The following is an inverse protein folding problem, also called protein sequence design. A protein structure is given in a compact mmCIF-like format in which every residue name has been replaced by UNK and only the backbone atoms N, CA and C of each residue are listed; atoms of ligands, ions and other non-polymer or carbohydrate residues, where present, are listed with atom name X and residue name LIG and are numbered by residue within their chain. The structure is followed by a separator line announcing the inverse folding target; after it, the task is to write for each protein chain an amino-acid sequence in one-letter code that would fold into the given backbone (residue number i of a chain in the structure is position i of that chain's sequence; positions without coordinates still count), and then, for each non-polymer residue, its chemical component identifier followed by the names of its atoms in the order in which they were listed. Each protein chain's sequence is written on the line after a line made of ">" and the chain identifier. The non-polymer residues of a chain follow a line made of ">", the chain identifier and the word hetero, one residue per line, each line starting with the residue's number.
data_IF_381564488887
#
_entry.id   IF_381564488887
#
_cell.length_a   1.000
_cell.length_b   1.000
_cell.length_c   1.000
_cell.angle_alpha   90.00
_cell.angle_beta   90.00
_cell.angle_gamma   90.00
#
_symmetry.space_group_name_H-M   'P 1'
#
loop_
_entity.id
_entity.type
_entity.pdbx_description
1 polymer ?
#
# COMPACT_ATOMS: atom_id res chain seq x y z
N UNK A 1 -10.32 33.63 -7.72
CA UNK A 1 -9.08 33.16 -8.54
C UNK A 1 -9.78 32.22 -8.60
N UNK A 2 -10.30 31.55 -10.27
CA UNK A 2 -10.10 30.35 -10.72
C UNK A 2 -9.31 29.04 -10.36
N UNK A 3 -8.99 28.25 -9.17
CA UNK A 3 -8.51 27.33 -8.97
C UNK A 3 -8.61 26.17 -10.23
N UNK A 4 -7.34 26.29 -11.23
CA UNK A 4 -7.37 25.59 -12.55
C UNK A 4 -7.58 24.16 -11.92
N UNK A 5 -8.32 23.22 -11.89
CA UNK A 5 -7.88 21.82 -11.60
C UNK A 5 -6.56 21.21 -11.88
N UNK A 6 -5.53 20.58 -10.78
CA UNK A 6 -4.39 19.75 -11.21
C UNK A 6 -4.25 19.04 -12.43
N UNK A 7 -3.63 19.61 -13.14
CA UNK A 7 -3.52 19.07 -14.72
C UNK A 7 -2.89 17.54 -14.91
N UNK A 8 -3.66 16.72 -15.04
CA UNK A 8 -3.15 15.04 -15.26
C UNK A 8 -1.59 15.49 -15.85
N UNK A 9 -1.03 14.31 -15.15
CA UNK A 9 0.30 13.85 -16.08
C UNK A 9 0.17 13.67 -17.34
N UNK A 10 -0.87 13.33 -18.07
CA UNK A 10 -1.11 12.70 -19.76
C UNK A 10 -0.92 14.01 -20.09
N UNK A 11 -2.02 15.10 -19.53
CA UNK A 11 -2.29 16.27 -20.09
C UNK A 11 -0.72 17.57 -20.05
N UNK A 12 -0.48 17.43 -18.95
CA UNK A 12 0.85 17.92 -18.99
C UNK A 12 1.98 17.27 -20.26
N UNK A 13 2.01 16.16 -20.18
CA UNK A 13 2.68 15.63 -21.50
C UNK A 13 2.54 16.11 -23.01
N UNK A 14 1.21 15.89 -23.04
CA UNK A 14 0.63 16.33 -24.58
C UNK A 14 0.67 18.22 -24.89
N UNK A 15 0.61 19.06 -23.67
CA UNK A 15 1.18 20.31 -24.13
C UNK A 15 2.48 20.36 -23.96
N UNK A 16 3.99 19.81 -23.16
CA UNK A 16 5.11 19.65 -23.50
C UNK A 16 5.51 19.16 -25.23
N UNK A 17 4.73 18.14 -25.42
CA UNK A 17 4.75 17.35 -27.04
C UNK A 17 4.13 18.23 -28.16
N UNK A 18 3.41 19.26 -27.61
CA UNK A 18 2.24 20.16 -28.67
C UNK A 18 3.71 21.28 -28.43
N UNK A 19 4.14 21.72 -27.49
CA UNK A 19 5.51 22.71 -27.54
C UNK A 19 6.97 22.53 -27.78
N UNK A 20 7.17 21.26 -28.15
CA UNK A 20 7.89 20.56 -29.23
C UNK A 20 8.04 20.79 -30.45
N UNK A 21 7.17 19.98 -30.37
CA UNK A 21 6.84 20.14 -32.00
C UNK A 21 6.62 21.45 -32.76
N UNK A 22 5.91 22.50 -31.90
CA UNK A 22 5.76 23.97 -32.78
C UNK A 22 7.15 24.65 -32.58
N UNK A 23 8.34 24.20 -31.62
CA UNK A 23 9.41 24.45 -31.93
C UNK A 23 10.13 24.18 -33.32
N UNK A 24 9.72 22.88 -33.48
CA UNK A 24 10.31 22.44 -35.23
C UNK A 24 9.33 22.95 -36.31
N UNK A 25 8.29 24.09 -35.95
CA UNK A 25 7.13 24.58 -37.27
C UNK A 25 6.71 23.75 -37.43
N UNK A 26 6.11 22.46 -36.21
CA UNK A 26 5.08 21.48 -37.05
C UNK A 26 3.87 21.74 -36.17
N UNK A 27 3.07 21.36 -36.89
CA UNK A 27 1.37 22.04 -36.55
C UNK A 27 1.03 20.07 -36.81
N UNK A 28 0.88 19.95 -35.25
CA UNK A 28 0.34 18.41 -35.47
C UNK A 28 -1.01 18.21 -34.76
N UNK A 29 -2.36 17.89 -35.29
CA UNK A 29 -3.66 17.82 -34.76
C UNK A 29 -3.29 17.24 -33.07
N UNK A 30 -4.14 18.07 -32.21
CA UNK A 30 -4.20 17.38 -31.02
C UNK A 30 -4.75 16.36 -30.69
N UNK A 31 -5.46 15.60 -31.45
CA UNK A 31 -5.69 13.66 -31.31
C UNK A 31 -4.22 13.33 -31.49
N UNK A 32 -3.72 13.47 -32.53
CA UNK A 32 -2.10 12.67 -33.08
C UNK A 32 -0.95 12.66 -31.75
N UNK A 33 -1.46 14.50 -30.97
CA UNK A 33 -0.87 14.47 -29.65
C UNK A 33 -0.69 13.56 -28.73
N UNK A 34 -2.10 13.60 -28.60
CA UNK A 34 -2.79 12.61 -27.47
C UNK A 34 -2.47 10.83 -27.48
N UNK A 35 -2.61 10.57 -29.20
CA UNK A 35 -1.91 9.38 -29.21
C UNK A 35 -0.63 8.99 -29.23
N UNK A 36 0.60 10.06 -29.23
CA UNK A 36 1.99 10.11 -29.10
C UNK A 36 2.30 10.41 -27.46
N UNK A 37 1.60 10.71 -26.43
CA UNK A 37 1.54 11.15 -25.51
C UNK A 37 1.15 9.28 -24.72
N UNK A 38 -0.02 8.75 -25.15
CA UNK A 38 -0.24 7.65 -24.66
C UNK A 38 0.90 6.68 -25.20
N UNK A 39 1.35 6.75 -25.99
CA UNK A 39 2.83 5.59 -26.57
C UNK A 39 3.85 5.92 -25.94
N UNK A 40 3.74 6.91 -25.57
CA UNK A 40 5.30 7.23 -24.51
C UNK A 40 4.93 6.56 -23.23
N UNK A 41 3.98 6.84 -22.74
CA UNK A 41 3.43 6.47 -21.09
C UNK A 41 3.42 4.72 -20.98
N UNK A 42 3.08 4.31 -22.13
CA UNK A 42 3.39 2.91 -22.63
C UNK A 42 4.47 2.41 -21.68
N UNK A 43 4.08 1.27 -20.60
CA UNK A 43 5.39 0.28 -19.58
C UNK A 43 5.93 -0.61 -20.75
N UNK A 44 6.80 -1.02 -21.15
CA UNK A 44 8.03 -1.91 -21.08
C UNK A 44 8.47 -1.56 -23.00
N UNK A 45 8.55 -0.43 -22.90
CA UNK A 45 9.12 0.02 -24.46
C UNK A 45 10.25 0.56 -24.10
N UNK A 46 11.75 0.28 -24.70
CA UNK A 46 12.76 1.53 -24.22
C UNK A 46 12.58 2.69 -25.21
N UNK A 47 13.60 3.63 -24.47
CA UNK A 47 13.89 4.80 -24.91
C UNK A 47 14.01 4.99 -26.65
N UNK A 48 14.95 4.22 -26.99
CA UNK A 48 14.94 4.48 -28.33
C UNK A 48 13.69 3.70 -29.14
N UNK A 49 13.16 2.77 -28.62
CA UNK A 49 11.79 2.12 -29.60
C UNK A 49 10.89 3.20 -29.25
N UNK A 50 10.78 3.87 -28.21
CA UNK A 50 9.66 5.13 -28.19
C UNK A 50 9.85 6.22 -29.01
N UNK A 51 10.93 6.72 -28.82
CA UNK A 51 11.72 7.65 -30.05
C UNK A 51 11.49 7.49 -31.16
N UNK A 52 11.55 6.37 -32.05
CA UNK A 52 11.58 5.80 -33.06
C UNK A 52 9.95 5.65 -33.17
N UNK A 53 9.05 5.34 -32.72
CA UNK A 53 7.41 5.04 -32.57
C UNK A 53 6.83 6.03 -32.82
N UNK A 54 7.45 7.34 -32.10
CA UNK A 54 6.50 8.52 -32.12
C UNK A 54 7.08 8.94 -33.51
N UNK A 55 8.31 8.93 -33.94
CA UNK A 55 8.87 9.52 -34.76
C UNK A 55 7.56 8.60 -36.23
N UNK A 56 7.72 7.53 -35.99
CA UNK A 56 6.81 6.72 -37.40
C UNK A 56 5.46 7.45 -37.20
N UNK A 57 4.69 7.70 -36.48
CA UNK A 57 3.63 8.38 -35.97
C UNK A 57 3.34 9.63 -36.70
N UNK A 58 4.61 10.65 -36.21
CA UNK A 58 4.74 11.85 -37.26
C UNK A 58 5.11 11.84 -38.83
N UNK A 59 5.69 11.10 -38.85
CA UNK A 59 5.80 10.65 -40.23
C UNK A 59 4.59 10.31 -41.30
N UNK A 60 3.57 9.58 -40.28
CA UNK A 60 2.14 9.81 -40.89
C UNK A 60 1.33 10.44 -40.84
N UNK A 61 1.34 11.92 -39.85
CA UNK A 61 0.27 12.80 -39.64
C UNK A 61 1.05 14.17 -40.11
N UNK A 62 2.18 14.42 -40.63
CA UNK A 62 3.06 15.52 -41.05
C UNK A 62 2.66 15.47 -42.89
N UNK A 63 1.64 15.88 -43.39
CA UNK A 63 1.06 16.26 -44.82
C UNK A 63 2.46 16.70 -45.82
N UNK A 64 2.80 15.65 -46.28
CA UNK A 64 4.18 16.01 -47.03
C UNK A 64 5.51 15.03 -46.90
N UNK A 65 4.92 14.08 -45.91
CA UNK A 65 5.96 13.14 -45.63
C UNK A 65 7.70 13.36 -45.06
N UNK A 66 7.88 14.60 -45.18
CA UNK A 66 9.33 15.19 -45.23
C UNK A 66 9.46 15.78 -43.87
N UNK A 67 9.41 15.00 -42.85
CA UNK A 67 10.46 15.69 -40.84
C UNK A 67 11.51 15.83 -41.60
N UNK A 68 11.72 17.24 -40.46
CA UNK A 68 13.10 18.00 -40.46
C UNK A 68 14.23 16.88 -39.96
N UNK A 69 14.94 16.53 -40.86
CA UNK A 69 16.29 15.35 -40.06
C UNK A 69 17.24 15.81 -39.26
N UNK A 70 17.21 17.11 -38.74
CA UNK A 70 17.63 17.54 -37.97
C UNK A 70 16.56 17.98 -36.60
N UNK A 71 16.87 17.45 -35.63
CA UNK A 71 16.08 18.50 -34.03
C UNK A 71 15.13 17.42 -34.00
N UNK A 72 14.40 16.86 -34.23
CA UNK A 72 13.47 15.71 -34.13
C UNK A 72 13.92 14.57 -32.97
N UNK A 73 14.59 13.78 -33.63
CA UNK A 73 14.89 12.94 -32.47
C UNK A 73 15.50 13.36 -30.87
N UNK A 74 16.16 14.92 -31.24
CA UNK A 74 16.55 15.51 -29.85
C UNK A 74 15.30 15.92 -29.44
N UNK A 75 14.13 16.52 -29.92
CA UNK A 75 12.74 16.99 -29.35
C UNK A 75 12.64 15.75 -28.89
N UNK A 76 12.05 14.42 -29.55
CA UNK A 76 11.06 13.58 -29.11
C UNK A 76 12.18 12.58 -27.95
N UNK A 77 13.33 12.69 -27.54
CA UNK A 77 14.03 12.69 -26.50
C UNK A 77 14.03 12.83 -25.25
N UNK A 78 13.43 14.32 -25.26
CA UNK A 78 13.39 15.38 -24.37
C UNK A 78 11.74 14.78 -23.85
N UNK A 79 10.79 15.33 -24.53
CA UNK A 79 9.74 14.60 -24.06
C UNK A 79 9.95 13.29 -23.48
N UNK A 80 10.75 12.33 -24.00
CA UNK A 80 10.95 10.76 -22.99
C UNK A 80 11.48 10.97 -21.57
N UNK A 81 12.49 11.99 -21.78
CA UNK A 81 12.41 12.57 -20.13
C UNK A 81 11.79 13.23 -19.72
N UNK A 82 10.87 13.97 -20.05
CA UNK A 82 10.10 14.60 -18.91
C UNK A 82 9.30 13.82 -18.70
N UNK A 83 8.65 12.67 -19.34
CA UNK A 83 8.02 11.38 -18.80
C UNK A 83 8.86 10.94 -17.38
N UNK A 84 9.95 10.44 -18.23
CA UNK A 84 10.72 9.52 -17.05
C UNK A 84 10.65 10.67 -15.57
N UNK A 85 11.00 11.65 -15.60
CA UNK A 85 11.05 13.04 -14.66
C UNK A 85 9.43 13.23 -13.60
N UNK A 86 8.92 13.32 -14.65
CA UNK A 86 7.27 13.12 -14.05
C UNK A 86 6.72 11.83 -13.23
N UNK A 87 7.30 10.42 -13.76
CA UNK A 87 7.28 9.70 -13.31
C UNK A 87 7.81 9.21 -11.75
N UNK A 88 9.06 10.01 -11.96
CA UNK A 88 9.99 9.99 -10.86
C UNK A 88 9.25 10.99 -9.64
N UNK A 89 8.34 11.90 -10.26
CA UNK A 89 8.11 12.67 -9.15
C UNK A 89 6.77 12.33 -8.49
N UNK A 90 6.24 11.68 -9.51
CA UNK A 90 4.50 10.67 -9.01
C UNK A 90 5.07 9.61 -7.71
N UNK A 91 6.09 8.77 -8.73
CA UNK A 91 6.67 7.75 -7.65
C UNK A 91 6.79 8.07 -6.21
N UNK A 92 7.80 9.21 -6.13
CA UNK A 92 8.01 9.69 -5.01
C UNK A 92 6.85 10.49 -4.39
N UNK A 93 6.03 11.07 -5.02
CA UNK A 93 4.40 11.31 -3.91
C UNK A 93 3.63 10.11 -3.56
N UNK A 94 3.77 9.04 -4.24
CA UNK A 94 2.82 7.95 -3.94
C UNK A 94 4.16 7.37 -2.96
N UNK A 95 5.16 7.21 -2.91
CA UNK A 95 6.60 7.03 -1.59
C UNK A 95 5.97 7.84 -0.23
N UNK A 96 5.73 9.15 -0.88
CA UNK A 96 5.89 9.62 0.36
C UNK A 96 4.08 9.99 1.03
N UNK A 97 3.12 10.07 -0.16
CA UNK A 97 1.82 9.70 0.59
C UNK A 97 1.46 7.81 1.53
N UNK A 98 2.33 6.99 0.61
CA UNK A 98 2.58 5.65 1.80
C UNK A 98 3.36 5.92 2.81
N UNK A 99 4.58 6.61 2.89
CA UNK A 99 4.93 6.72 3.77
C UNK A 99 4.03 7.79 5.24
N UNK A 100 3.38 8.41 4.57
CA UNK A 100 2.61 9.70 5.17
C UNK A 100 1.35 9.13 6.15
N UNK A 101 0.81 7.89 4.62
CA UNK A 101 -0.58 6.88 5.32
C UNK A 101 0.08 5.65 6.27
N UNK A 102 1.28 5.50 6.52
CA UNK A 102 2.39 4.95 7.21
C UNK A 102 1.84 5.49 8.26
N UNK A 103 2.27 6.82 8.31
CA UNK A 103 2.27 7.44 10.02
C UNK A 103 1.02 7.97 10.39
N UNK A 104 -0.08 7.94 9.06
CA UNK A 104 -1.54 7.99 9.51
C UNK A 104 -1.94 6.51 9.91
N UNK A 105 -2.03 5.79 9.57
CA UNK A 105 -2.12 4.00 10.22
C UNK A 105 -0.94 3.85 11.21
N UNK A 106 0.07 4.62 11.61
CA UNK A 106 0.57 4.58 12.85
C UNK A 106 -0.65 5.48 13.21
N UNK A 107 -1.71 5.36 13.70
CA UNK A 107 -2.36 6.01 15.16
C UNK A 107 -1.27 6.56 16.02
N UNK A 108 -1.25 8.10 15.90
CA UNK A 108 -0.14 8.03 16.88
C UNK A 108 -0.28 7.31 18.09
N UNK A 109 0.79 6.77 18.50
CA UNK A 109 0.58 5.82 20.03
C UNK A 109 0.29 6.64 20.89
N UNK A 110 -0.66 6.25 21.63
CA UNK A 110 -1.29 6.97 22.17
C UNK A 110 -0.31 8.11 23.61
N UNK A 111 -0.30 8.69 23.50
CA UNK A 111 0.99 9.68 24.82
C UNK A 111 0.88 8.89 25.59
N UNK A 112 1.45 7.57 25.70
CA UNK A 112 1.23 6.40 26.61
C UNK A 112 2.25 6.65 27.96
N UNK A 113 3.05 7.40 27.72
CA UNK A 113 4.22 7.91 28.27
C UNK A 113 3.91 8.88 29.21
N UNK A 114 2.17 9.67 29.16
CA UNK A 114 2.64 10.63 30.30
C UNK A 114 1.07 10.21 30.45
N UNK A 115 0.51 9.05 30.63
CA UNK A 115 -0.64 8.58 31.29
C UNK A 115 0.03 8.15 32.74
N UNK A 116 0.96 7.29 32.63
CA UNK A 116 1.43 6.36 33.33
C UNK A 116 1.67 7.81 34.74
N UNK A 117 2.28 8.67 34.43
CA UNK A 117 2.71 9.87 35.19
C UNK A 117 1.64 10.97 36.01
N UNK A 118 0.57 10.59 35.32
CA UNK A 118 -0.77 11.69 35.64
C UNK A 118 -1.74 10.35 36.65
N UNK A 119 -1.72 9.44 36.68
CA UNK A 119 -2.10 8.42 37.97
C UNK A 119 -1.20 8.68 39.40
N UNK A 120 -2.01 8.74 40.21
CA UNK A 120 -1.45 8.23 41.35
C UNK A 120 -1.03 6.81 41.66
N UNK A 121 0.06 6.97 43.11
CA UNK A 121 1.07 5.71 42.97
C UNK A 121 -0.35 4.63 43.88
N UNK A 122 -1.38 5.00 44.14
CA UNK A 122 -2.54 3.56 44.10
C UNK A 122 -3.13 3.31 42.98
N UNK A 123 -3.81 4.26 42.22
CA UNK A 123 -4.31 3.94 41.34
C UNK A 123 -3.42 3.16 40.04
N UNK A 124 -1.77 3.02 39.96
CA UNK A 124 -0.95 2.58 39.09
C UNK A 124 -0.39 1.18 40.22
N UNK A 125 -0.85 1.54 41.17
CA UNK A 125 -0.68 -0.54 42.10
C UNK A 125 -2.23 -0.95 41.47
N UNK A 126 -3.44 -0.42 41.73
CA UNK A 126 -5.00 -0.87 41.62
C UNK A 126 -4.71 -1.57 39.65
N UNK A 127 -3.94 -0.54 39.00
CA UNK A 127 -3.56 -0.88 37.53
C UNK A 127 -2.94 -1.79 37.11
N UNK A 128 -1.58 -2.05 37.36
CA UNK A 128 -0.68 -3.59 37.74
C UNK A 128 -1.26 -3.99 38.18
N UNK A 129 -1.58 -4.35 39.19
CA UNK A 129 -2.62 -5.82 40.13
C UNK A 129 -3.43 -6.48 39.14
N UNK A 130 -4.59 -5.36 38.15
CA UNK A 130 -5.65 -6.01 37.27
C UNK A 130 -4.64 -6.34 36.13
N UNK A 131 -3.64 -5.45 35.46
CA UNK A 131 -3.14 -6.03 34.54
C UNK A 131 -2.23 -7.11 34.81
N UNK A 132 -2.08 -7.51 36.04
CA UNK A 132 -1.70 -9.03 36.30
C UNK A 132 -1.99 -10.47 36.14
N UNK A 133 -3.49 -9.82 37.28
CA UNK A 133 -4.55 -10.76 36.86
C UNK A 133 -4.65 -11.22 35.76
N UNK A 134 -4.84 -10.46 34.70
CA UNK A 134 -5.60 -10.45 33.45
C UNK A 134 -3.87 -11.40 32.64
N UNK A 135 -3.47 -11.09 32.66
CA UNK A 135 -1.87 -11.74 32.44
C UNK A 135 -1.96 -13.50 32.94
N UNK A 136 -1.65 -13.63 34.05
CA UNK A 136 -1.77 -14.93 35.11
C UNK A 136 -2.47 -15.45 36.14
N UNK A 137 -3.64 -14.71 36.42
CA UNK A 137 -5.02 -15.07 36.88
C UNK A 137 -5.43 -15.96 35.40
N UNK A 138 -5.12 -17.73 36.10
CA UNK A 138 -6.88 -18.33 35.20
C UNK A 138 -7.72 -17.65 35.63
N UNK A 139 -8.73 -17.04 34.76
CA UNK A 139 -9.61 -16.63 34.72
C UNK A 139 -11.06 -17.85 34.60
N UNK A 140 -11.20 -18.39 36.13
CA UNK A 140 -12.29 -19.30 36.62
C UNK A 140 -13.00 -18.24 36.57
N UNK A 141 -13.60 -18.71 35.69
CA UNK A 141 -15.19 -17.35 34.92
C UNK A 141 -16.12 -17.92 36.60
N UNK A 142 -16.00 -16.71 37.39
CA UNK A 142 -17.65 -16.22 38.07
C UNK A 142 -18.45 -15.65 37.04
N UNK A 143 -19.46 -16.74 37.27
CA UNK A 143 -20.73 -15.92 36.48
C UNK A 143 -21.45 -14.74 37.25
N UNK A 144 -20.34 -13.98 37.80
CA UNK A 144 -21.31 -12.54 38.63
C UNK A 144 -21.27 -11.29 37.68
N UNK A 145 -19.87 -11.35 36.64
CA UNK A 145 -20.06 -9.94 36.28
C UNK A 145 -20.42 -9.93 34.71
N UNK A 146 -21.01 -11.40 34.09
CA UNK A 146 -21.88 -11.38 32.85
C UNK A 146 -23.14 -11.15 33.38
N UNK A 147 -24.06 -10.91 34.49
CA UNK A 147 -25.56 -10.74 35.39
C UNK A 147 -25.50 -9.38 35.49
N UNK A 148 -24.60 -8.36 35.74
CA UNK A 148 -24.68 -7.37 35.96
C UNK A 148 -25.44 -6.38 34.42
N UNK A 149 -24.64 -6.85 33.17
CA UNK A 149 -24.80 -6.40 31.87
C UNK A 149 -26.51 -6.77 31.12
N UNK A 150 -27.17 -7.50 32.19
CA UNK A 150 -28.20 -8.38 30.96
C UNK A 150 -29.54 -8.45 32.30
N UNK A 151 -29.42 -7.57 33.23
CA UNK A 151 -30.67 -7.28 34.15
C UNK A 151 -31.06 -5.62 34.39
N UNK A 152 -31.19 -4.88 33.61
CA UNK A 152 -31.94 -3.62 33.05
C UNK A 152 -31.47 -3.31 31.39
N UNK A 153 -32.49 -3.04 30.84
CA UNK A 153 -32.71 -2.65 29.40
C UNK A 153 -32.78 -1.25 30.22
N UNK A 154 -31.76 -0.15 29.07
CA UNK A 154 -31.80 0.99 30.00
C UNK A 154 -32.97 1.79 28.98
N UNK A 155 -34.13 2.62 30.24
CA UNK A 155 -34.98 3.04 30.04
C UNK A 155 -34.42 3.94 28.53
N UNK A 156 -35.31 3.78 27.54
CA UNK A 156 -35.05 5.06 26.02
C UNK A 156 -35.37 6.62 26.68
N UNK A 157 -34.33 6.94 26.68
CA UNK A 157 -34.35 8.71 26.31
C UNK A 157 -32.87 9.04 27.33
N UNK A 158 -31.82 8.29 27.85
CA UNK A 158 -30.61 8.57 28.68
C UNK A 158 -29.29 7.95 27.90
N UNK A 159 -29.17 7.28 26.75
CA UNK A 159 -28.12 6.16 25.93
C UNK A 159 -26.75 6.55 25.27
N UNK A 160 -26.98 8.13 24.81
CA UNK A 160 -26.00 8.25 24.42
C UNK A 160 -24.89 8.61 25.45
N UNK A 161 -24.67 9.58 26.37
CA UNK A 161 -23.73 9.99 27.56
C UNK A 161 -23.56 9.22 28.13
N UNK A 162 -23.96 8.21 28.57
CA UNK A 162 -23.72 6.96 29.01
C UNK A 162 -22.85 5.61 28.42
N UNK A 163 -22.79 5.59 27.06
CA UNK A 163 -22.89 4.90 25.84
C UNK A 163 -21.25 5.75 26.11
N UNK A 164 -21.22 6.95 25.57
CA UNK A 164 -20.07 7.88 25.41
C UNK A 164 -18.94 7.52 26.66
N UNK A 165 -19.64 7.53 27.94
CA UNK A 165 -18.81 7.63 29.17
C UNK A 165 -18.16 6.66 29.58
N UNK A 166 -18.94 4.69 28.78
CA UNK A 166 -18.13 3.98 29.32
C UNK A 166 -17.09 3.64 28.05
N UNK A 167 -17.92 3.78 27.15
CA UNK A 167 -16.42 4.02 25.48
C UNK A 167 -15.20 4.76 26.57
N UNK A 168 -15.34 5.79 26.71
CA UNK A 168 -14.06 6.71 27.13
C UNK A 168 -13.24 5.99 28.43
N UNK A 169 -13.94 5.67 29.43
CA UNK A 169 -13.55 5.07 30.49
C UNK A 169 -12.34 3.40 30.20
N UNK A 170 -13.25 2.67 29.08
CA UNK A 170 -12.67 1.86 28.36
C UNK A 170 -11.60 1.90 27.44
N UNK A 171 -11.55 3.21 26.49
CA UNK A 171 -10.20 3.33 25.93
C UNK A 171 -9.20 3.78 26.78
N UNK A 172 -9.67 4.88 28.44
CA UNK A 172 -8.24 5.09 28.73
C UNK A 172 -8.11 3.73 29.81
N UNK A 173 -9.04 2.98 30.21
CA UNK A 173 -8.28 1.54 30.43
C UNK A 173 -7.37 1.21 29.74
N UNK A 174 -7.49 0.84 28.32
CA UNK A 174 -7.18 0.32 27.42
C UNK A 174 -5.86 0.95 27.33
N UNK A 175 -5.73 2.32 27.02
CA UNK A 175 -4.57 3.19 27.01
C UNK A 175 -3.50 2.88 28.41
N UNK A 176 -3.85 3.10 29.58
CA UNK A 176 -3.25 2.61 30.95
C UNK A 176 -2.58 0.82 30.59
N UNK A 177 -3.18 -0.01 30.09
CA UNK A 177 -2.56 -1.52 30.22
C UNK A 177 -1.63 -1.58 28.83
N UNK A 178 -2.40 -0.86 27.98
CA UNK A 178 -0.99 -0.24 26.88
C UNK A 178 0.31 0.25 27.49
N UNK A 179 0.53 1.12 27.88
CA UNK A 179 1.12 1.77 28.85
C UNK A 179 1.91 1.28 29.98
N UNK A 180 1.41 -0.53 30.45
CA UNK A 180 2.34 -0.81 31.32
C UNK A 180 2.62 -1.92 30.54
N UNK A 181 2.44 -2.27 29.21
CA UNK A 181 2.69 -3.38 28.46
C UNK A 181 4.29 -2.51 28.05
N UNK A 182 4.34 -1.36 27.35
CA UNK A 182 5.46 -0.84 26.60
C UNK A 182 6.20 -0.35 27.81
N UNK A 183 6.04 0.13 28.68
CA UNK A 183 7.04 0.03 29.80
C UNK A 183 7.54 -1.02 30.39
N UNK A 184 6.72 -1.85 30.29
CA UNK A 184 7.24 -3.41 31.02
C UNK A 184 8.32 -4.19 29.65
N UNK A 185 8.24 -3.52 28.74
CA UNK A 185 8.80 -4.17 27.66
C UNK A 185 10.55 -3.05 27.41
N UNK A 186 10.34 -1.83 27.74
CA UNK A 186 11.30 -0.75 27.71
C UNK A 186 12.13 -1.56 28.66
N UNK A 187 11.89 -1.68 29.89
CA UNK A 187 12.28 -2.11 31.34
C UNK A 187 12.75 -3.42 31.11
N UNK A 188 11.80 -4.57 30.62
CA UNK A 188 12.99 -5.67 29.88
C UNK A 188 14.31 -5.64 29.01
N UNK A 189 13.67 -4.71 27.45
CA UNK A 189 15.22 -4.20 26.81
C UNK A 189 16.72 -3.60 27.36
N UNK A 190 15.64 -2.45 28.32
CA UNK A 190 17.04 -1.67 29.26
C UNK A 190 17.78 -3.33 30.05
N UNK A 191 16.85 -4.19 30.60
CA UNK A 191 17.52 -5.31 32.04
C UNK A 191 18.43 -5.94 30.90
N UNK A 192 17.76 -6.26 29.73
CA UNK A 192 18.66 -7.52 28.53
C UNK A 192 20.39 -6.74 28.48
N UNK A 193 19.77 -5.41 27.84
CA UNK A 193 21.26 -4.46 28.00
C UNK A 193 22.25 -4.18 28.92
N UNK A 194 21.64 -3.91 29.92
CA UNK A 194 22.52 -3.82 31.31
C UNK A 194 23.24 -5.55 31.63
N UNK A 195 22.39 -6.39 31.58
CA UNK A 195 22.86 -8.06 31.83
C UNK A 195 23.91 -7.69 30.53
N UNK A 196 24.09 -7.80 29.25
CA UNK A 196 24.80 -7.72 28.28
C UNK A 196 26.25 -7.17 28.39
N UNK A 197 25.94 -6.09 28.65
CA UNK A 197 27.36 -4.84 29.13
C UNK A 197 28.00 -5.83 30.35
N UNK A 198 27.44 -6.35 31.36
CA UNK A 198 28.12 -7.28 32.23
C UNK A 198 28.45 -8.39 31.93
N UNK A 199 27.90 -9.12 30.96
CA UNK A 199 28.02 -10.77 30.13
C UNK A 199 27.57 -10.67 28.85
N UNK A 200 28.41 -10.72 28.31
CA UNK A 200 27.95 -10.40 26.40
C UNK A 200 27.26 -11.93 26.29
N UNK A 201 25.68 -11.90 25.75
CA UNK A 201 25.15 -13.26 25.78
C UNK A 201 25.00 -13.64 24.41
N UNK A 202 26.28 -14.91 24.63
CA UNK A 202 26.61 -15.37 22.82
C UNK A 202 25.01 -16.41 22.61
N UNK A 203 24.15 -16.41 23.35
CA UNK A 203 22.50 -17.11 22.71
C UNK A 203 21.92 -16.04 21.88
N UNK A 204 21.71 -14.48 22.20
CA UNK A 204 21.19 -13.34 21.26
C UNK A 204 21.51 -13.80 20.11
N UNK A 205 22.50 -13.96 18.87
CA UNK A 205 22.63 -13.97 17.69
C UNK A 205 22.06 -15.59 17.26
N UNK A 206 22.15 -16.48 18.34
CA UNK A 206 21.30 -18.09 17.83
C UNK A 206 19.94 -17.94 17.70
N UNK A 207 19.60 -16.94 18.65
CA UNK A 207 18.18 -16.73 18.92
C UNK A 207 17.57 -15.75 17.87
N UNK A 208 18.22 -14.72 17.41
CA UNK A 208 17.82 -14.03 16.30
C UNK A 208 17.85 -14.55 14.94
N UNK A 209 18.90 -15.49 14.77
CA UNK A 209 19.72 -16.42 13.70
C UNK A 209 18.02 -17.40 13.51
N UNK A 210 18.30 -18.20 14.70
CA UNK A 210 16.96 -19.29 14.16
C UNK A 210 15.27 -18.49 14.25
N UNK A 211 15.24 -17.13 14.40
CA UNK A 211 13.90 -16.48 14.74
C UNK A 211 13.98 -15.75 13.07
N UNK A 212 14.93 -15.47 12.50
CA UNK A 212 14.96 -15.10 10.64
C UNK A 212 14.91 -16.46 10.31
N UNK A 213 15.49 -17.27 10.57
CA UNK A 213 15.31 -18.83 9.76
C UNK A 213 13.72 -19.31 9.86
N UNK A 214 12.75 -19.17 10.56
CA UNK A 214 11.83 -19.20 10.47
C UNK A 214 10.72 -18.48 10.02
N UNK A 215 11.20 -17.33 9.76
CA UNK A 215 10.91 -16.19 9.04
C UNK A 215 10.95 -16.36 7.78
N UNK A 216 11.96 -16.62 7.11
CA UNK A 216 12.28 -17.20 6.09
C UNK A 216 11.68 -18.77 5.70
N UNK A 217 11.55 -19.74 6.36
CA UNK A 217 10.72 -20.27 6.06
C UNK A 217 9.33 -20.51 5.87
N UNK A 218 8.21 -19.86 6.78
CA UNK A 218 7.96 -18.87 6.29
C UNK A 218 7.09 -18.66 5.20
N UNK A 219 8.01 -17.51 5.12
CA UNK A 219 7.80 -16.71 3.25
C UNK A 219 7.86 -18.09 2.10
N UNK A 220 8.83 -18.99 2.45
CA UNK A 220 8.63 -20.01 1.38
C UNK A 220 7.73 -20.60 1.28
N UNK A 221 7.17 -20.86 2.47
CA UNK A 221 5.73 -22.03 2.57
C UNK A 221 4.32 -20.86 1.77
N UNK A 222 4.35 -19.98 2.02
CA UNK A 222 3.72 -19.15 1.43
C UNK A 222 3.72 -18.94 0.15
N UNK A 223 5.10 -18.73 -0.43
CA UNK A 223 4.88 -18.36 -2.01
C UNK A 223 4.72 -19.68 -2.89
N UNK A 224 5.03 -21.07 -1.95
CA UNK A 224 4.78 -22.28 -2.76
C UNK A 224 3.06 -22.30 -2.80
N UNK A 225 2.69 -21.95 -1.63
CA UNK A 225 1.14 -22.21 -1.93
C UNK A 225 0.43 -21.12 -3.20
N UNK A 226 1.35 -20.49 -3.09
CA UNK A 226 0.77 -18.69 -4.39
C UNK A 226 0.92 -19.93 -5.49
N UNK A 227 2.20 -20.38 -5.43
CA UNK A 227 2.44 -20.95 -6.89
C UNK A 227 1.53 -21.96 -7.46
N UNK A 228 1.63 -23.24 -6.47
CA UNK A 228 0.43 -23.96 -6.53
C UNK A 228 -1.19 -23.86 -6.70
N UNK A 229 -1.45 -22.28 -6.41
CA UNK A 229 -2.62 -21.95 -6.89
C UNK A 229 -3.01 -21.30 -8.09
N UNK A 230 -1.95 -20.87 -8.58
CA UNK A 230 -1.75 -19.49 -9.85
C UNK A 230 -1.47 -20.87 -10.77
N UNK A 231 -0.74 -22.08 -10.72
CA UNK A 231 -0.66 -23.36 -11.31
C UNK A 231 -2.45 -23.52 -11.98
N UNK A 232 -2.94 -24.04 -10.61
CA UNK A 232 -3.84 -24.39 -10.96
C UNK A 232 -5.29 -23.87 -11.57
N UNK A 233 -5.24 -22.76 -11.26
CA UNK A 233 -5.74 -21.28 -12.30
C UNK A 233 -5.58 -21.07 -13.83
N UNK A 234 -4.40 -20.98 -13.91
CA UNK A 234 -3.54 -21.59 -15.58
C UNK A 234 -4.08 -23.02 -16.11
N UNK A 235 -4.02 -23.66 -15.76
CA UNK A 235 -4.68 -25.03 -16.09
C UNK A 235 -6.21 -25.06 -16.22
N UNK A 236 -7.04 -24.81 -15.22
CA UNK A 236 -8.34 -24.40 -15.32
C UNK A 236 -8.98 -23.53 -16.52
N UNK A 237 -7.81 -22.10 -16.82
CA UNK A 237 -8.23 -21.38 -17.78
C UNK A 237 -7.61 -22.30 -18.96
N UNK A 238 -6.42 -22.76 -19.14
CA UNK A 238 -6.45 -23.97 -20.50
C UNK A 238 -7.63 -24.86 -20.99
N UNK A 239 -7.86 -25.07 -20.04
CA UNK A 239 -9.12 -26.52 -19.97
C UNK A 239 -10.41 -25.97 -20.79
N UNK A 240 -10.85 -24.44 -20.12
CA UNK A 240 -11.84 -24.16 -20.59
C UNK A 240 -11.68 -23.39 -21.92
N UNK A 241 -10.27 -22.78 -22.25
CA UNK A 241 -9.86 -22.49 -24.02
C UNK A 241 -9.84 -23.66 -24.67
N UNK A 242 -9.58 -24.84 -24.44
CA UNK A 242 -9.78 -25.74 -25.14
C UNK A 242 -11.02 -26.15 -25.24
N UNK A 243 -12.22 -26.51 -24.49
CA UNK A 243 -13.30 -26.35 -24.64
C UNK A 243 -14.27 -25.57 -25.55
N UNK A 244 -13.79 -24.24 -25.13
CA UNK A 244 -14.15 -22.91 -25.93
C UNK A 244 -13.44 -23.31 -27.79
N UNK A 245 -12.49 -23.94 -27.98
CA UNK A 245 -12.70 -24.00 -29.51
C UNK A 245 -12.66 -25.08 -29.87
N UNK A 246 -12.94 -26.22 -28.97
CA UNK A 246 -13.70 -27.16 -29.38
C UNK A 246 -15.29 -26.82 -30.04
N UNK A 247 -16.02 -26.01 -29.00
CA UNK A 247 -17.25 -25.90 -29.13
C UNK A 247 -17.50 -25.03 -30.58
N UNK A 248 -16.26 -23.71 -31.18
CA UNK A 248 -15.65 -22.94 -31.79
C UNK A 248 -16.04 -24.10 -33.62
N UNK A 249 -15.08 -24.98 -33.60
CA UNK A 249 -15.12 -25.72 -34.41
C UNK A 249 -16.49 -26.85 -34.76
N UNK A 250 -17.09 -27.00 -33.37
CA UNK A 250 -18.27 -27.61 -33.51
C UNK A 250 -19.13 -26.78 -34.44
N UNK A 251 -19.36 -25.75 -34.07
CA UNK A 251 -20.20 -24.96 -34.88
C UNK A 251 -20.05 -24.42 -36.29
N UNK A 252 -18.52 -23.88 -36.32
CA UNK A 252 -18.56 -24.04 -37.73
C UNK A 252 -18.45 -25.01 -38.85
N UNK A 253 -18.52 -26.02 -38.23
CA UNK A 253 -18.46 -27.39 -39.08
C UNK A 253 -19.94 -27.59 -39.82
N UNK A 254 -21.08 -27.19 -38.59
CA UNK A 254 -22.44 -26.94 -39.01
C UNK A 254 -23.00 -25.96 -39.47
N UNK A 255 -22.45 -24.76 -39.47
CA UNK A 255 -22.62 -23.29 -40.49
C UNK A 255 -22.00 -23.91 -42.06
N UNK A 256 -20.77 -24.94 -41.99
CA UNK A 256 -20.34 -25.47 -43.46
C UNK A 256 -21.44 -26.38 -44.07
N UNK A 257 -22.65 -27.62 -43.10
CA UNK A 257 -22.96 -28.73 -43.86
C UNK A 257 -24.67 -27.77 -43.94
N UNK A 258 -25.19 -26.77 -43.08
CA UNK A 258 -26.42 -26.22 -43.49
C UNK A 258 -26.22 -25.06 -44.59
#
# INVERSE_FOLDING_TARGET
>A
MSESPAESSSQALERFLSAQLAGLSLTVPSDDVEYMARFVEEEGLEREEKVEGVKGMLEGVVEGGELPDSGVDEALGKVVDEWDRMRQEEEERIAQQAAAAREKSASPKPNVKNILSTLTPEELAAAQRQALIRQYGYIEGGPEDEWRDRADGPPRGETARSAEEKKAAEERRAMIEAALKLDGKKKKYKKQQEVDLMAPNLNRDKVAYKAQLEREAARKAAQDVRNRDKAALEKQRADQAKAKAEKQKKAQKQERRG
#
